data_IF_813539943098
#
_entry.id   IF_813539943098
#
_cell.length_a   1.000
_cell.length_b   1.000
_cell.length_c   1.000
_cell.angle_alpha   90.00
_cell.angle_beta   90.00
_cell.angle_gamma   90.00
#
_symmetry.space_group_name_H-M   'P 1'
#
loop_
_entity.id
_entity.type
_entity.pdbx_description
1 polymer ?
#
# COMPACT_ATOMS: atom_id res chain seq x y z
N UNK A 1 -11.73 12.68 -13.99
CA UNK A 1 -10.52 12.55 -13.40
C UNK A 1 -9.12 12.64 -14.13
N UNK A 2 -8.10 13.25 -13.92
CA UNK A 2 -7.17 13.67 -14.42
C UNK A 2 -6.51 12.07 -14.73
N UNK A 3 -6.02 11.43 -15.83
CA UNK A 3 -5.10 10.48 -15.81
C UNK A 3 -3.48 10.65 -15.09
N UNK A 4 -3.79 9.06 -13.97
CA UNK A 4 -2.62 9.38 -13.46
C UNK A 4 -1.70 8.86 -14.34
N UNK A 5 -0.53 9.70 -14.64
CA UNK A 5 0.36 8.95 -15.51
C UNK A 5 1.65 8.92 -15.00
N UNK A 6 2.27 9.51 -13.34
CA UNK A 6 3.09 9.34 -12.51
C UNK A 6 2.35 9.14 -11.06
N UNK A 7 3.66 8.41 -10.26
CA UNK A 7 3.47 8.56 -8.85
C UNK A 7 3.30 9.91 -8.78
N UNK A 8 3.34 11.03 -9.16
CA UNK A 8 3.71 12.33 -8.19
C UNK A 8 2.21 12.32 -8.26
N UNK A 9 1.33 12.22 -9.35
CA UNK A 9 -0.31 12.75 -9.33
C UNK A 9 -1.10 11.79 -8.47
N UNK A 10 -0.93 10.91 -7.47
CA UNK A 10 -1.32 10.27 -6.53
C UNK A 10 -1.05 10.93 -4.90
N UNK A 11 -2.46 11.54 -4.82
CA UNK A 11 -2.33 12.01 -3.83
C UNK A 11 -1.95 11.62 -2.46
N UNK A 12 -1.67 10.39 -2.44
CA UNK A 12 -2.03 9.44 -1.20
C UNK A 12 -0.03 9.82 -0.76
N UNK A 13 0.77 9.63 -2.45
CA UNK A 13 2.15 10.38 -2.73
C UNK A 13 2.54 11.67 -2.14
N UNK A 14 1.76 12.67 -2.80
CA UNK A 14 2.10 14.06 -2.53
C UNK A 14 1.62 14.05 -1.02
N UNK A 15 0.98 14.26 -0.02
CA UNK A 15 0.55 13.59 0.85
C UNK A 15 1.70 13.41 2.30
N UNK A 16 2.14 12.10 1.54
CA UNK A 16 3.00 11.40 2.13
C UNK A 16 4.39 12.58 2.22
N UNK A 17 4.71 12.44 1.27
CA UNK A 17 5.96 13.83 0.82
C UNK A 17 5.87 15.02 2.39
N UNK A 18 4.78 15.53 2.20
CA UNK A 18 4.16 16.63 3.43
C UNK A 18 4.31 16.20 5.05
N UNK A 19 4.21 15.14 5.11
CA UNK A 19 4.19 14.13 6.11
C UNK A 19 5.68 14.48 6.60
N UNK A 20 6.47 14.00 5.78
CA UNK A 20 7.56 13.99 5.61
C UNK A 20 8.38 14.98 6.27
N UNK A 21 8.24 16.11 5.62
CA UNK A 21 8.40 17.25 5.49
C UNK A 21 8.69 17.67 6.87
N UNK A 22 7.10 17.83 7.57
CA UNK A 22 6.88 17.65 8.98
C UNK A 22 7.36 17.31 10.15
N UNK A 23 7.81 15.55 9.56
CA UNK A 23 8.49 15.28 10.57
C UNK A 23 9.96 15.95 10.68
N UNK A 24 10.67 16.13 9.53
CA UNK A 24 11.31 16.90 9.55
C UNK A 24 11.70 17.98 10.63
N UNK A 25 10.88 19.01 10.40
CA UNK A 25 10.75 20.05 11.07
C UNK A 25 10.62 19.85 12.64
N UNK A 26 9.67 19.00 12.54
CA UNK A 26 9.30 18.79 14.40
C UNK A 26 10.56 18.07 15.21
N UNK A 27 11.26 17.20 14.42
CA UNK A 27 12.66 16.32 14.63
C UNK A 27 13.66 17.09 14.97
N UNK A 28 14.14 18.62 14.36
CA UNK A 28 14.92 19.66 14.81
C UNK A 28 15.17 19.63 16.12
N UNK A 29 13.71 19.68 17.12
CA UNK A 29 13.93 20.21 18.23
C UNK A 29 14.07 18.50 19.34
N UNK A 30 14.37 17.50 18.59
CA UNK A 30 14.66 16.20 19.49
C UNK A 30 15.83 16.58 20.24
N UNK A 31 16.19 15.88 21.18
CA UNK A 31 17.97 16.07 21.77
C UNK A 31 18.36 15.52 20.86
N UNK A 32 20.15 16.28 20.81
CA UNK A 32 20.76 15.85 19.88
C UNK A 32 21.58 14.39 19.64
N UNK A 33 21.67 14.01 21.04
CA UNK A 33 22.26 12.14 21.50
C UNK A 33 21.38 10.73 20.48
N UNK A 34 19.99 11.89 20.42
CA UNK A 34 19.04 10.94 19.52
C UNK A 34 18.35 11.04 18.31
N UNK A 35 20.10 11.66 17.50
CA UNK A 35 20.10 12.27 16.20
C UNK A 35 20.01 10.44 15.58
N UNK A 36 21.03 9.61 15.92
CA UNK A 36 21.30 7.95 15.36
C UNK A 36 19.88 6.95 16.25
N UNK A 37 19.63 7.67 17.11
CA UNK A 37 18.15 6.83 18.00
C UNK A 37 16.98 7.24 17.11
N UNK A 38 16.36 7.56 18.17
CA UNK A 38 14.71 8.16 17.22
C UNK A 38 14.63 8.67 16.55
N UNK A 39 15.10 10.01 16.41
CA UNK A 39 15.29 10.91 14.95
C UNK A 39 15.41 10.20 13.82
N UNK A 40 16.45 9.64 13.97
CA UNK A 40 16.98 8.43 12.75
C UNK A 40 15.21 7.94 11.90
N UNK A 41 14.75 6.86 13.51
CA UNK A 41 14.07 6.16 13.13
C UNK A 41 12.51 6.83 12.46
N UNK A 42 11.91 7.65 12.75
CA UNK A 42 11.43 8.24 12.57
C UNK A 42 10.96 9.28 11.34
N UNK A 43 12.53 9.31 10.83
CA UNK A 43 12.65 10.26 9.74
C UNK A 43 12.52 9.21 8.23
N UNK A 44 13.46 8.06 9.09
CA UNK A 44 13.25 6.53 7.85
C UNK A 44 11.66 6.78 7.37
N UNK A 45 11.26 6.08 8.86
CA UNK A 45 9.85 5.85 8.19
C UNK A 45 9.30 6.60 7.54
N UNK A 46 8.64 8.09 7.91
CA UNK A 46 8.19 8.84 7.06
C UNK A 46 8.61 9.02 5.91
N UNK A 47 9.67 9.27 5.64
CA UNK A 47 10.21 9.53 3.78
C UNK A 47 10.18 7.84 3.31
N UNK A 48 10.07 6.78 3.79
CA UNK A 48 9.49 5.46 3.53
C UNK A 48 8.61 5.24 2.47
N UNK A 49 7.22 6.07 3.79
CA UNK A 49 5.89 6.11 3.53
C UNK A 49 6.07 6.31 1.42
N UNK A 50 6.59 7.42 1.30
CA UNK A 50 6.64 8.26 -0.32
C UNK A 50 7.78 7.38 -1.65
N UNK A 51 8.62 6.62 -0.92
CA UNK A 51 9.51 6.34 -1.60
C UNK A 51 8.62 4.46 -1.83
N UNK A 52 7.72 4.05 -1.14
CA UNK A 52 6.91 2.85 -1.50
C UNK A 52 6.30 2.85 -1.96
N UNK A 53 5.36 4.18 -1.98
CA UNK A 53 4.41 4.23 -3.23
C UNK A 53 4.65 4.34 -4.66
N UNK A 54 6.33 5.60 -4.63
CA UNK A 54 6.90 5.36 -5.62
C UNK A 54 7.30 4.36 -6.23
N UNK A 55 8.18 3.47 -5.87
CA UNK A 55 8.23 2.07 -6.19
C UNK A 55 7.45 1.02 -7.12
N UNK A 56 6.58 1.38 -5.78
CA UNK A 56 5.44 0.17 -6.43
C UNK A 56 4.47 0.61 -7.52
N UNK A 57 4.10 2.38 -7.69
CA UNK A 57 3.65 2.57 -8.90
C UNK A 57 4.21 2.30 -9.89
N UNK A 58 5.77 1.88 -10.04
CA UNK A 58 6.91 1.42 -11.10
C UNK A 58 6.88 -0.32 -11.33
N UNK A 59 5.80 -0.51 -10.62
CA UNK A 59 5.94 -2.13 -10.90
C UNK A 59 5.02 -2.61 -12.08
N UNK A 60 5.44 -3.86 -12.29
CA UNK A 60 4.57 -4.05 -13.84
C UNK A 60 2.84 -4.58 -13.75
N UNK A 61 3.20 -5.00 -12.24
CA UNK A 61 1.16 -5.79 -11.47
C UNK A 61 0.39 -5.07 -10.50
N UNK A 62 -0.37 -5.07 -10.80
CA UNK A 62 -1.18 -4.48 -9.43
C UNK A 62 -0.58 -5.33 -8.26
N UNK A 63 -0.67 -6.57 -7.88
CA UNK A 63 -0.09 -7.28 -6.84
C UNK A 63 1.31 -7.15 -6.22
N UNK A 64 2.18 -6.77 -7.03
CA UNK A 64 3.58 -5.89 -6.68
C UNK A 64 3.13 -4.45 -6.21
N UNK A 65 1.92 -3.87 -7.29
CA UNK A 65 1.87 -2.47 -6.31
C UNK A 65 1.33 -2.15 -4.84
N UNK A 66 0.78 -3.70 -4.78
CA UNK A 66 -0.21 -3.45 -3.49
C UNK A 66 0.72 -4.44 -2.70
N UNK A 67 1.36 -5.03 -2.25
CA UNK A 67 3.01 -5.27 -1.49
C UNK A 67 3.66 -3.50 -1.27
N UNK A 68 4.21 -2.80 -2.06
CA UNK A 68 4.79 -1.67 -1.65
C UNK A 68 3.92 -0.93 -0.97
N UNK A 69 2.61 -0.72 -1.19
CA UNK A 69 1.95 -0.14 -0.51
C UNK A 69 1.47 -0.74 1.11
N UNK A 70 1.28 -1.86 0.98
CA UNK A 70 1.27 -2.43 2.56
C UNK A 70 2.66 -2.29 3.18
N UNK A 71 3.54 -2.13 2.73
CA UNK A 71 5.41 -1.20 3.28
C UNK A 71 4.76 -0.20 3.51
N UNK A 72 4.22 0.78 2.63
CA UNK A 72 3.89 2.32 3.04
C UNK A 72 3.14 2.61 4.07
N UNK A 73 2.27 1.66 4.35
CA UNK A 73 1.10 1.11 5.71
C UNK A 73 2.19 0.74 6.84
N UNK A 74 2.69 0.14 6.77
CA UNK A 74 3.74 -0.28 7.67
C UNK A 74 4.64 0.78 8.16
N UNK A 75 5.41 1.28 7.64
CA UNK A 75 6.30 2.57 7.25
C UNK A 75 5.33 3.86 8.17
N UNK A 76 3.74 3.84 8.01
CA UNK A 76 3.54 5.02 8.49
C UNK A 76 2.80 3.94 10.35
N UNK A 77 2.79 3.14 10.43
CA UNK A 77 2.21 2.60 11.64
C UNK A 77 3.56 2.83 12.63
N UNK A 78 4.78 2.30 12.42
CA UNK A 78 5.74 2.31 12.55
C UNK A 78 6.12 4.04 13.19
N UNK A 79 6.23 5.21 12.16
CA UNK A 79 6.50 6.65 12.64
C UNK A 79 4.97 6.99 13.96
N UNK A 80 4.12 6.36 13.50
CA UNK A 80 3.17 6.71 14.69
C UNK A 80 3.34 6.39 15.96
N UNK A 81 3.61 5.17 15.80
CA UNK A 81 4.28 4.67 16.97
C UNK A 81 5.43 5.14 17.63
N UNK A 82 6.68 5.87 16.62
CA UNK A 82 8.11 6.45 17.03
C UNK A 82 7.73 7.46 17.76
N UNK A 83 6.19 8.14 17.09
CA UNK A 83 5.83 9.79 18.13
C UNK A 83 5.05 9.67 19.02
N UNK A 84 4.85 8.55 19.52
CA UNK A 84 4.10 8.16 20.92
C UNK A 84 5.15 8.02 22.02
N UNK A 85 6.55 7.04 21.10
CA UNK A 85 7.18 7.25 22.18
C UNK A 85 8.11 8.20 22.10
N UNK A 86 8.66 9.34 21.54
CA UNK A 86 8.36 10.33 21.32
C UNK A 86 8.38 11.52 22.52
N UNK A 87 6.94 11.72 22.66
CA UNK A 87 5.94 12.47 23.80
C UNK A 87 5.99 11.74 25.02
N UNK A 88 6.19 10.52 25.13
CA UNK A 88 6.37 9.24 26.58
C UNK A 88 7.53 10.16 27.07
N UNK A 89 8.91 10.29 26.33
CA UNK A 89 10.63 10.84 26.49
C UNK A 89 10.38 11.89 26.45
N UNK A 90 9.21 12.82 26.36
CA UNK A 90 9.13 14.21 26.14
C UNK A 90 10.04 14.98 25.49
N UNK A 91 10.68 14.42 24.49
CA UNK A 91 11.30 15.42 23.04
C UNK A 91 10.19 16.18 22.38
N UNK A 92 9.17 15.92 22.71
CA UNK A 92 8.61 16.87 21.67
C UNK A 92 6.72 16.94 22.71
N UNK A 93 5.71 17.92 22.71
CA UNK A 93 4.73 17.72 22.93
C UNK A 93 3.68 17.16 22.15
N UNK A 94 2.63 17.00 22.74
CA UNK A 94 1.38 16.40 22.26
C UNK A 94 0.46 17.30 21.52
N UNK A 95 0.46 18.74 21.91
CA UNK A 95 0.37 19.64 21.16
C UNK A 95 0.60 20.14 19.80
N UNK A 96 1.99 19.69 19.61
CA UNK A 96 2.73 19.99 18.61
C UNK A 96 2.75 18.88 17.58
N UNK A 97 2.34 18.07 17.87
CA UNK A 97 1.94 16.65 17.25
C UNK A 97 0.67 16.90 16.88
N UNK A 98 -0.10 17.53 17.48
CA UNK A 98 -1.94 17.33 17.10
C UNK A 98 -2.08 16.76 15.27
N UNK A 99 -1.30 17.83 14.32
CA UNK A 99 -1.61 17.96 12.97
C UNK A 99 -1.06 17.19 12.14
N UNK A 100 0.27 16.71 12.53
CA UNK A 100 1.03 15.69 12.35
C UNK A 100 0.39 14.36 12.54
N UNK A 101 -0.02 14.32 13.55
CA UNK A 101 -1.35 13.05 13.79
C UNK A 101 -2.82 12.89 13.37
N UNK A 102 -3.26 13.51 13.15
CA UNK A 102 -4.30 13.94 12.11
C UNK A 102 -4.02 13.72 10.36
N UNK A 103 -2.75 14.12 10.13
CA UNK A 103 -2.08 13.86 8.64
C UNK A 103 -2.15 12.24 8.43
N UNK A 104 -0.97 11.81 9.86
CA UNK A 104 -1.20 10.69 9.92
C UNK A 104 -2.30 9.51 9.53
N UNK A 105 -3.04 10.19 10.26
CA UNK A 105 -4.65 9.34 10.27
C UNK A 105 -5.00 9.56 9.07
N UNK A 106 -5.42 10.70 8.49
CA UNK A 106 -6.28 10.31 7.30
C UNK A 106 -4.98 10.33 6.18
N UNK A 107 -3.71 9.73 6.21
CA UNK A 107 -3.02 9.29 5.07
C UNK A 107 -3.43 7.45 5.43
N UNK A 108 -3.06 7.08 6.48
CA UNK A 108 -3.76 5.51 7.27
C UNK A 108 -5.25 5.37 6.24
N UNK A 109 -5.81 6.07 6.31
CA UNK A 109 -7.17 5.50 5.59
C UNK A 109 -7.21 5.50 4.40
N UNK A 110 -6.47 6.97 3.68
CA UNK A 110 -6.03 6.74 2.28
C UNK A 110 -5.63 5.76 1.87
N UNK A 111 -4.36 5.26 2.52
CA UNK A 111 -3.96 4.32 1.93
C UNK A 111 -4.65 2.55 2.31
N UNK A 112 -5.36 2.32 3.08
CA UNK A 112 -6.14 1.27 3.18
C UNK A 112 -7.16 0.92 2.37
N UNK A 113 -7.66 2.37 1.98
CA UNK A 113 -8.91 2.81 1.46
C UNK A 113 -8.21 2.01 -0.20
N UNK A 114 -7.27 3.06 -0.41
CA UNK A 114 -6.54 2.63 -1.86
C UNK A 114 -6.39 1.22 -1.96
N UNK A 115 -5.78 0.53 -1.14
CA UNK A 115 -5.21 -1.04 -0.77
C UNK A 115 -6.54 -2.21 -1.22
N UNK A 116 -7.58 -1.81 -0.68
CA UNK A 116 -9.09 -2.47 -0.69
C UNK A 116 -9.25 -2.27 -1.99
N UNK A 117 -9.22 -1.27 -2.69
CA UNK A 117 -9.95 -1.10 -4.28
C UNK A 117 -9.20 -1.73 -5.02
N UNK A 118 -8.08 -1.73 -5.27
CA UNK A 118 -6.87 -2.30 -5.66
C UNK A 118 -7.31 -3.89 -5.43
N UNK A 119 -6.56 -4.29 -4.61
CA UNK A 119 -7.14 -5.68 -4.25
C UNK A 119 -8.87 -6.47 -4.84
N UNK A 120 -9.79 -5.98 -4.60
CA UNK A 120 -11.01 -6.22 -5.44
C UNK A 120 -10.58 -6.14 -6.67
N UNK A 121 -10.37 -4.94 -7.44
CA UNK A 121 -9.76 -5.53 -8.93
C UNK A 121 -9.25 -6.48 -9.37
N UNK A 122 -7.92 -6.76 -8.38
CA UNK A 122 -7.26 -7.96 -8.79
C UNK A 122 -7.71 -9.19 -8.78
N UNK A 123 -9.16 -9.11 -7.51
CA UNK A 123 -9.68 -10.53 -7.44
C UNK A 123 -10.95 -10.76 -8.48
N UNK A 124 -11.77 -9.81 -8.56
CA UNK A 124 -12.59 -9.16 -10.03
C UNK A 124 -11.67 -9.71 -11.24
N UNK A 125 -10.34 -9.00 -11.52
CA UNK A 125 -9.90 -9.80 -12.82
C UNK A 125 -9.64 -11.88 -12.91
N UNK A 126 -8.94 -11.74 -11.46
CA UNK A 126 -8.71 -12.99 -11.65
C UNK A 126 -9.89 -14.24 -11.73
N UNK A 127 -11.10 -13.86 -11.37
CA UNK A 127 -12.38 -14.33 -11.73
C UNK A 127 -12.80 -14.73 -12.78
N UNK A 128 -12.41 -13.58 -13.27
CA UNK A 128 -12.91 -13.45 -14.86
C UNK A 128 -12.45 -13.96 -15.86
N UNK A 129 -10.64 -14.65 -15.87
CA UNK A 129 -9.97 -15.02 -16.26
C UNK A 129 -10.06 -16.41 -15.96
N UNK A 130 -10.40 -16.84 -14.62
CA UNK A 130 -10.83 -18.65 -14.31
C UNK A 130 -11.81 -18.82 -14.93
N UNK A 131 -13.41 -18.06 -14.80
CA UNK A 131 -14.35 -18.25 -15.41
C UNK A 131 -14.11 -18.57 -16.90
N UNK A 132 -13.48 -17.81 -17.50
CA UNK A 132 -13.33 -17.99 -19.73
C UNK A 132 -12.47 -19.60 -19.37
N UNK A 133 -11.39 -19.99 -18.38
CA UNK A 133 -10.38 -21.12 -18.41
C UNK A 133 -11.73 -22.32 -18.24
N UNK A 134 -12.78 -22.31 -17.29
CA UNK A 134 -13.09 -23.27 -17.33
C UNK A 134 -14.53 -23.25 -18.39
N UNK A 135 -14.83 -22.12 -18.97
CA UNK A 135 -15.70 -22.31 -20.26
C UNK A 135 -14.88 -22.81 -21.45
N UNK A 136 -13.62 -22.50 -21.29
CA UNK A 136 -12.88 -23.01 -22.32
C UNK A 136 -12.29 -24.47 -22.41
N UNK A 137 -12.08 -25.24 -21.14
CA UNK A 137 -12.01 -26.89 -20.85
C UNK A 137 -13.86 -27.37 -21.39
N UNK A 138 -14.50 -26.46 -20.86
CA UNK A 138 -15.73 -27.11 -21.00
C UNK A 138 -16.14 -27.69 -22.43
N UNK A 139 -16.02 -26.25 -23.20
CA UNK A 139 -15.94 -26.67 -24.60
C UNK A 139 -15.36 -27.93 -24.91
N UNK A 140 -14.37 -27.84 -24.79
CA UNK A 140 -13.30 -28.82 -25.09
C UNK A 140 -13.39 -30.13 -24.78
N UNK A 141 -13.91 -30.23 -23.49
CA UNK A 141 -14.71 -31.77 -23.68
C UNK A 141 -15.65 -32.26 -23.85
N UNK A 142 -16.64 -31.45 -24.52
CA UNK A 142 -17.81 -31.65 -25.17
C UNK A 142 -17.74 -32.76 -26.23
N UNK A 143 -16.58 -33.08 -27.12
CA UNK A 143 -16.51 -33.42 -28.21
C UNK A 143 -16.48 -35.07 -27.86
N UNK A 144 -15.52 -35.11 -26.76
CA UNK A 144 -15.09 -36.46 -25.72
C UNK A 144 -16.20 -36.82 -24.96
N UNK A 145 -17.05 -36.32 -24.41
CA UNK A 145 -18.06 -36.53 -23.68
C UNK A 145 -19.52 -36.80 -24.56
N UNK A 146 -19.41 -36.46 -25.80
CA UNK A 146 -20.42 -37.00 -26.58
C UNK A 146 -19.84 -38.15 -27.23
N UNK A 147 -18.83 -38.67 -27.52
CA UNK A 147 -17.98 -39.78 -28.00
C UNK A 147 -18.46 -41.17 -27.28
N UNK A 148 -18.38 -40.65 -25.81
CA UNK A 148 -18.56 -41.89 -25.08
C UNK A 148 -19.65 -41.65 -24.71
N UNK A 149 -20.66 -41.25 -24.94
CA UNK A 149 -21.99 -41.36 -24.58
C UNK A 149 -22.86 -42.06 -26.12
N UNK A 150 -22.72 -41.45 -27.30
CA UNK A 150 -22.49 -42.40 -29.09
C UNK A 150 -22.35 -43.70 -28.89
N UNK A 151 -20.99 -44.03 -28.50
CA UNK A 151 -20.07 -45.57 -28.80
C UNK A 151 -19.56 -45.89 -27.08
N UNK A 152 -20.72 -46.54 -26.75
CA UNK A 152 -20.30 -47.32 -24.97
C UNK A 152 -19.69 -48.54 -25.43
N UNK A 153 -19.37 -48.97 -26.96
CA UNK A 153 -19.03 -50.56 -27.42
C UNK A 153 -17.05 -49.62 -27.14
N UNK A 154 -16.50 -48.66 -27.31
CA UNK A 154 -15.20 -48.54 -27.31
C UNK A 154 -14.22 -48.40 -25.79
N UNK A 155 -14.81 -49.00 -25.03
CA UNK A 155 -14.21 -49.29 -24.02
C UNK A 155 -14.72 -50.97 -22.95
#
# INVERSE_FOLDING_TARGET
>A
MSKINSYKDLIVWQRAIDIAVEVYKITKKFPSDEIFGLTSQVRRASYSVSLNIAEGHGRNTTKSFLNFLRIAKGSLDELESGFILATRLEFVKEEELKKLNDSITQEMKMLVSLIKVLELKVKKKTKKIAKIITTIIAIAALPIAYSLFTNPQLF
#
